data_IF_102353985292
#
_entry.id   IF_102353985292
#
_cell.length_a   1.000
_cell.length_b   1.000
_cell.length_c   1.000
_cell.angle_alpha   90.00
_cell.angle_beta   90.00
_cell.angle_gamma   90.00
#
_symmetry.space_group_name_H-M   'P 1'
#
loop_
_entity.id
_entity.type
_entity.pdbx_description
1 polymer ?
#
# COMPACT_ATOMS: atom_id res chain seq x y z
N UNK A 1 9.16 -64.84 28.05
CA UNK A 1 8.28 -63.35 27.38
C UNK A 1 8.43 -62.52 26.95
N UNK A 2 9.31 -61.67 26.55
CA UNK A 2 10.89 -61.15 27.02
C UNK A 2 10.94 -60.03 25.70
N UNK A 3 11.46 -61.16 24.21
CA UNK A 3 11.64 -60.65 22.90
C UNK A 3 11.06 -59.48 22.39
N UNK A 4 9.32 -59.54 22.57
CA UNK A 4 8.71 -58.42 21.83
C UNK A 4 8.49 -57.20 22.53
N UNK A 5 8.95 -56.66 23.64
CA UNK A 5 8.95 -55.59 23.98
C UNK A 5 10.28 -54.40 23.40
N UNK A 6 11.07 -55.39 23.18
CA UNK A 6 12.68 -54.83 22.85
C UNK A 6 12.68 -54.49 21.62
N UNK A 7 11.74 -55.28 20.27
CA UNK A 7 11.39 -54.76 18.99
C UNK A 7 10.55 -54.01 19.11
N UNK A 8 9.38 -53.24 19.91
CA UNK A 8 8.65 -52.60 20.38
C UNK A 8 9.56 -50.89 20.39
N UNK A 9 9.67 -51.23 21.45
CA UNK A 9 10.96 -50.08 22.07
C UNK A 9 11.75 -49.40 20.99
N UNK A 10 12.38 -50.16 19.91
CA UNK A 10 13.37 -50.18 19.10
C UNK A 10 12.95 -49.10 18.03
N UNK A 11 11.49 -49.74 18.05
CA UNK A 11 10.46 -49.22 16.73
C UNK A 11 9.73 -47.76 17.07
N UNK A 12 9.37 -47.62 18.56
CA UNK A 12 8.79 -46.05 18.97
C UNK A 12 10.43 -45.38 19.06
N UNK A 13 11.33 -45.87 19.09
CA UNK A 13 12.61 -44.70 19.49
C UNK A 13 12.98 -44.49 17.67
N UNK A 14 12.90 -45.07 16.94
CA UNK A 14 13.28 -45.16 15.46
C UNK A 14 12.21 -43.55 15.06
N UNK A 15 10.87 -44.44 14.99
CA UNK A 15 10.12 -43.01 14.54
C UNK A 15 9.84 -41.73 15.22
N UNK A 16 9.62 -41.44 16.88
CA UNK A 16 10.34 -40.28 17.14
C UNK A 16 11.50 -39.79 17.02
N UNK A 17 12.48 -40.55 16.59
CA UNK A 17 13.47 -39.32 15.89
C UNK A 17 13.67 -39.16 14.41
N UNK A 18 13.07 -40.07 13.75
CA UNK A 18 12.95 -39.82 12.45
C UNK A 18 11.78 -38.01 12.31
N UNK A 19 10.64 -38.16 13.29
CA UNK A 19 9.80 -37.39 13.52
C UNK A 19 10.56 -35.95 14.19
N UNK A 20 11.52 -36.33 14.61
CA UNK A 20 12.20 -34.88 15.71
C UNK A 20 13.20 -34.43 14.40
N UNK A 21 13.91 -35.03 13.59
CA UNK A 21 14.89 -34.60 12.67
C UNK A 21 13.29 -33.78 11.73
N UNK A 22 12.38 -34.44 11.24
CA UNK A 22 11.56 -33.92 10.45
C UNK A 22 11.30 -32.00 10.79
N UNK A 23 10.73 -32.41 12.14
CA UNK A 23 10.46 -30.82 12.91
C UNK A 23 11.37 -29.90 12.68
N UNK A 24 12.48 -30.52 13.42
CA UNK A 24 13.57 -29.88 13.61
C UNK A 24 14.34 -29.18 11.94
N UNK A 25 14.35 -30.05 11.20
CA UNK A 25 14.66 -29.66 9.05
C UNK A 25 13.41 -28.44 9.00
N UNK A 26 11.87 -28.49 9.35
CA UNK A 26 11.34 -28.01 8.87
C UNK A 26 11.17 -26.31 9.88
N UNK A 27 11.54 -26.43 10.66
CA UNK A 27 11.72 -25.16 12.07
C UNK A 27 12.53 -24.55 11.20
N UNK A 28 14.22 -25.50 11.01
CA UNK A 28 15.84 -24.63 10.61
C UNK A 28 14.85 -24.21 9.11
N UNK A 29 14.56 -24.44 8.03
CA UNK A 29 13.45 -24.25 7.10
C UNK A 29 12.93 -22.70 7.16
N UNK A 30 12.28 -23.07 7.79
CA UNK A 30 10.89 -21.87 8.11
C UNK A 30 11.79 -20.82 8.44
N UNK A 31 12.93 -20.70 9.68
CA UNK A 31 12.89 -19.94 10.25
C UNK A 31 14.53 -19.18 9.99
N UNK A 32 15.12 -19.89 8.79
CA UNK A 32 16.50 -19.56 7.58
C UNK A 32 15.77 -18.50 6.53
N UNK A 33 14.25 -19.32 6.40
CA UNK A 33 13.84 -18.23 5.45
C UNK A 33 13.16 -17.11 5.84
N UNK A 34 12.62 -17.09 6.73
CA UNK A 34 12.17 -15.60 7.75
C UNK A 34 13.25 -15.19 8.21
N UNK A 35 14.70 -15.24 8.41
CA UNK A 35 15.75 -14.36 8.68
C UNK A 35 16.67 -13.86 7.68
N UNK A 36 16.79 -14.92 6.27
CA UNK A 36 17.15 -14.42 5.12
C UNK A 36 16.43 -13.83 3.95
N UNK A 37 15.10 -13.87 3.70
CA UNK A 37 14.21 -13.15 3.35
C UNK A 37 14.41 -11.51 3.41
N UNK A 38 15.39 -10.69 3.32
CA UNK A 38 15.73 -9.44 3.47
C UNK A 38 14.19 -9.28 2.58
N UNK A 39 13.42 -7.79 3.13
CA UNK A 39 12.86 -7.36 1.97
C UNK A 39 13.11 -6.77 0.85
N UNK A 40 12.20 -7.03 -0.23
CA UNK A 40 12.89 -6.22 -1.12
C UNK A 40 13.17 -4.95 -0.80
N UNK A 41 14.53 -4.74 -0.64
CA UNK A 41 15.27 -3.40 -1.08
C UNK A 41 14.35 -2.38 -1.87
N UNK A 42 13.70 -1.67 -1.70
CA UNK A 42 13.77 -0.46 -2.07
C UNK A 42 15.03 0.11 -2.35
N UNK A 43 15.19 -0.37 -3.98
CA UNK A 43 16.66 0.60 -3.98
C UNK A 43 16.29 2.07 -3.95
N UNK A 44 16.17 3.06 -3.24
CA UNK A 44 16.04 4.65 -2.55
C UNK A 44 16.88 4.76 -3.75
N UNK A 45 16.55 5.13 -4.72
CA UNK A 45 17.78 5.71 -6.10
C UNK A 45 17.22 7.44 -5.81
N UNK A 46 18.24 7.91 -5.02
CA UNK A 46 18.49 9.78 -5.08
C UNK A 46 18.60 10.25 -6.43
N UNK A 47 17.32 10.34 -7.38
CA UNK A 47 17.60 10.64 -8.26
C UNK A 47 18.51 12.14 -8.46
N UNK A 48 19.40 12.41 -8.88
CA UNK A 48 19.77 14.08 -9.50
C UNK A 48 18.95 14.80 -10.35
N UNK A 49 18.21 16.00 -9.59
CA UNK A 49 17.40 16.74 -10.39
C UNK A 49 18.27 17.66 -11.41
N UNK A 50 17.16 17.44 -12.48
CA UNK A 50 17.51 18.39 -13.55
C UNK A 50 18.66 18.16 -14.90
N UNK A 51 17.54 17.67 -15.72
CA UNK A 51 17.63 17.68 -17.25
C UNK A 51 16.97 18.81 -17.57
N UNK A 52 17.03 20.02 -17.86
CA UNK A 52 15.90 20.98 -18.59
C UNK A 52 15.50 20.44 -20.22
N UNK A 53 16.39 20.10 -20.77
CA UNK A 53 15.95 19.64 -22.40
C UNK A 53 15.34 17.83 -22.58
N UNK A 54 14.25 17.75 -23.09
CA UNK A 54 14.14 16.26 -22.95
C UNK A 54 13.82 16.70 -25.43
N UNK A 55 14.25 15.29 -25.18
CA UNK A 55 13.81 15.23 -26.80
C UNK A 55 12.00 14.57 -27.24
N UNK A 56 11.71 13.97 -25.64
CA UNK A 56 9.98 13.63 -25.95
C UNK A 56 10.05 12.42 -26.72
N UNK A 57 11.20 11.69 -27.21
CA UNK A 57 11.21 10.60 -27.82
C UNK A 57 11.41 9.31 -27.02
N UNK A 58 10.67 8.53 -26.93
CA UNK A 58 11.00 7.36 -25.75
C UNK A 58 10.63 7.15 -24.49
N UNK A 59 12.13 6.92 -23.53
CA UNK A 59 11.83 7.58 -22.32
C UNK A 59 12.40 8.31 -21.76
N UNK A 60 13.01 9.35 -22.75
CA UNK A 60 13.34 11.21 -22.76
C UNK A 60 12.74 11.93 -22.68
N UNK A 61 12.08 12.12 -21.38
CA UNK A 61 10.83 12.94 -21.03
C UNK A 61 10.63 13.36 -19.44
N UNK A 62 10.48 14.71 -19.08
CA UNK A 62 10.17 14.36 -17.96
C UNK A 62 9.42 13.54 -17.11
N UNK A 63 10.21 13.21 -16.29
CA UNK A 63 9.48 12.58 -14.74
C UNK A 63 8.03 13.13 -14.17
N UNK A 64 8.07 14.58 -13.86
CA UNK A 64 7.14 15.12 -13.09
C UNK A 64 6.81 16.56 -14.26
N UNK A 65 5.22 17.21 -14.14
CA UNK A 65 4.65 18.14 -14.80
C UNK A 65 5.16 19.29 -14.41
N UNK A 66 5.71 19.89 -15.00
CA UNK A 66 6.72 21.68 -14.08
C UNK A 66 5.16 22.39 -13.26
N UNK A 67 4.25 21.84 -12.52
CA UNK A 67 3.64 22.88 -11.73
C UNK A 67 4.35 23.96 -11.07
N UNK A 68 3.69 25.05 -10.75
CA UNK A 68 4.41 25.84 -10.24
C UNK A 68 3.53 25.91 -8.58
N UNK A 69 2.62 25.01 -8.38
CA UNK A 69 2.02 25.00 -6.92
C UNK A 69 2.64 25.12 -5.78
N UNK A 70 2.16 26.11 -4.76
CA UNK A 70 2.89 26.35 -3.50
C UNK A 70 2.29 25.51 -2.71
N UNK A 71 2.86 25.55 -1.65
CA UNK A 71 1.97 24.78 -0.46
C UNK A 71 0.70 25.18 0.23
N UNK A 72 -0.73 24.07 -0.11
CA UNK A 72 -1.48 24.40 0.52
C UNK A 72 -1.79 23.48 1.73
N UNK A 73 -2.73 23.81 2.72
CA UNK A 73 -3.54 23.09 3.96
C UNK A 73 -4.74 22.85 3.87
N UNK A 74 -5.09 21.59 4.32
CA UNK A 74 -6.56 21.26 4.40
C UNK A 74 -6.39 20.26 5.67
N UNK A 75 -7.91 20.61 6.10
CA UNK A 75 -8.37 19.83 6.95
C UNK A 75 -8.79 18.56 6.59
N UNK A 76 -8.37 17.10 7.01
CA UNK A 76 -9.29 15.82 6.99
C UNK A 76 -10.23 15.77 7.59
N UNK A 77 -11.62 15.81 6.98
CA UNK A 77 -12.58 15.43 7.55
C UNK A 77 -13.69 14.71 6.84
N UNK A 78 -14.72 14.13 7.98
CA UNK A 78 -15.75 13.05 7.08
C UNK A 78 -17.06 13.74 6.22
N UNK A 79 -17.61 13.25 4.74
CA UNK A 79 -18.28 14.37 4.39
C UNK A 79 -20.01 13.63 3.83
N UNK A 80 -20.44 14.36 3.63
CA UNK A 80 -21.98 13.13 3.37
C UNK A 80 -22.00 12.90 1.66
N UNK A 81 -21.03 13.85 1.39
CA UNK A 81 -20.53 13.67 -0.59
C UNK A 81 -20.12 12.40 -0.53
N UNK A 82 -19.89 11.92 -1.83
CA UNK A 82 -19.46 10.90 -2.48
C UNK A 82 -19.72 10.00 -1.87
N UNK A 83 -20.93 9.67 -1.28
CA UNK A 83 -21.57 8.50 -0.91
C UNK A 83 -21.80 7.26 -2.20
N UNK A 84 -22.37 6.23 -1.55
CA UNK A 84 -22.25 5.14 -2.74
C UNK A 84 -23.97 5.09 -3.13
N UNK A 85 -24.79 6.28 -2.93
CA UNK A 85 -26.29 6.39 -3.72
C UNK A 85 -26.00 7.46 -4.87
N UNK A 86 -26.84 7.75 -5.43
CA UNK A 86 -26.87 8.14 -7.26
C UNK A 86 -26.67 9.37 -7.11
N UNK A 87 -26.87 10.61 -6.20
CA UNK A 87 -26.25 11.80 -5.88
C UNK A 87 -24.17 12.04 -5.87
N UNK A 88 -23.91 10.64 -4.53
CA UNK A 88 -22.62 10.50 -4.16
C UNK A 88 -21.87 9.72 -5.27
N UNK A 89 -22.69 9.25 -6.64
CA UNK A 89 -21.92 8.22 -7.44
C UNK A 89 -21.71 9.85 -8.90
N UNK A 90 -22.05 10.81 -9.27
CA UNK A 90 -22.36 11.48 -9.87
C UNK A 90 -21.47 12.63 -9.33
N UNK A 91 -21.12 12.92 -7.86
CA UNK A 91 -20.35 13.72 -7.57
C UNK A 91 -18.97 13.33 -7.70
N UNK A 92 -18.26 12.35 -7.80
CA UNK A 92 -17.15 11.67 -8.29
C UNK A 92 -16.69 11.50 -9.56
N UNK A 93 -17.89 12.39 -10.49
CA UNK A 93 -17.77 12.73 -11.84
C UNK A 93 -17.26 14.16 -11.93
N UNK A 94 -17.86 15.14 -11.05
CA UNK A 94 -17.75 16.20 -11.05
C UNK A 94 -16.34 16.89 -11.19
N UNK A 95 -15.62 16.32 -10.24
CA UNK A 95 -14.38 16.86 -9.95
C UNK A 95 -12.60 16.57 -10.93
N UNK A 96 -13.38 15.77 -12.06
CA UNK A 96 -12.30 15.80 -13.35
C UNK A 96 -12.25 17.38 -13.99
N UNK A 97 -10.51 17.15 -13.65
CA UNK A 97 -10.66 18.50 -14.52
C UNK A 97 -10.69 18.23 -16.01
N UNK A 98 -10.88 19.54 -17.14
CA UNK A 98 -11.00 19.16 -18.48
C UNK A 98 -9.93 18.60 -19.22
N UNK A 99 -10.21 17.52 -19.84
CA UNK A 99 -9.50 16.49 -20.66
C UNK A 99 -8.82 15.25 -19.90
N UNK A 100 -9.54 15.37 -18.21
CA UNK A 100 -9.73 13.76 -17.75
C UNK A 100 -7.95 14.06 -17.06
N UNK A 101 -7.33 15.04 -17.19
CA UNK A 101 -6.24 15.34 -15.88
C UNK A 101 -4.86 15.07 -16.89
N UNK A 102 -5.21 14.76 -18.16
CA UNK A 102 -4.64 14.97 -19.45
C UNK A 102 -3.81 15.65 -19.99
N UNK A 103 -2.28 16.07 -20.24
CA UNK A 103 -1.25 16.80 -20.58
C UNK A 103 -0.68 16.69 -22.07
N UNK A 104 -0.54 17.27 -22.79
CA UNK A 104 0.24 17.81 -24.34
C UNK A 104 1.61 18.36 -23.82
N UNK A 105 2.91 17.07 -23.89
CA UNK A 105 4.20 18.17 -23.70
C UNK A 105 4.76 17.54 -25.05
N UNK A 106 6.49 18.96 -25.31
CA UNK A 106 7.17 18.43 -25.95
C UNK A 106 6.16 18.70 -27.86
N UNK A 107 7.18 19.18 -28.72
CA UNK A 107 6.80 19.39 -30.08
C UNK A 107 5.91 18.83 -30.89
N UNK A 108 5.92 17.17 -30.30
CA UNK A 108 4.64 16.52 -31.25
C UNK A 108 3.78 16.18 -30.07
N UNK A 109 3.10 17.17 -29.13
CA UNK A 109 2.15 17.21 -28.05
C UNK A 109 1.84 15.64 -28.03
N UNK A 110 2.93 15.10 -27.50
CA UNK A 110 2.74 13.56 -26.68
C UNK A 110 1.79 13.97 -25.74
N UNK A 111 1.00 13.02 -25.43
CA UNK A 111 0.49 12.44 -24.41
C UNK A 111 0.84 11.91 -23.41
N UNK A 112 0.40 12.93 -22.01
CA UNK A 112 0.61 11.99 -20.85
C UNK A 112 -0.70 12.13 -19.83
N UNK A 113 -0.78 11.35 -18.51
CA UNK A 113 -1.71 11.46 -18.12
C UNK A 113 -0.90 12.03 -16.23
N UNK A 114 -1.44 13.01 -15.78
CA UNK A 114 -0.60 13.81 -14.52
C UNK A 114 -1.22 12.50 -13.69
N UNK A 115 -0.10 12.20 -12.39
CA UNK A 115 -0.52 10.79 -11.97
C UNK A 115 -1.81 11.26 -10.76
N UNK A 116 -2.27 12.09 -10.02
CA UNK A 116 -3.18 13.27 -9.04
C UNK A 116 -4.66 12.40 -9.69
N UNK A 117 -4.46 12.76 -11.61
CA UNK A 117 -6.00 12.97 -11.74
C UNK A 117 -5.95 11.30 -12.40
N UNK A 118 -4.93 10.34 -12.02
CA UNK A 118 -4.98 8.95 -12.63
C UNK A 118 -5.22 8.07 -11.26
N UNK A 119 -4.37 8.60 -9.91
CA UNK A 119 -5.09 8.20 -9.12
C UNK A 119 -6.61 8.57 -8.37
N UNK A 120 -6.92 9.86 -8.40
CA UNK A 120 -8.73 9.82 -8.21
C UNK A 120 -9.25 9.29 -9.33
N UNK A 121 -9.27 9.17 -10.61
CA UNK A 121 -9.66 8.08 -11.51
C UNK A 121 -9.92 6.57 -11.11
N UNK A 122 -8.51 5.70 -10.51
CA UNK A 122 -8.78 5.26 -10.06
C UNK A 122 -9.95 4.62 -8.95
N UNK A 123 -9.88 5.12 -7.87
CA UNK A 123 -10.62 5.90 -6.76
C UNK A 123 -11.73 5.85 -7.25
N UNK A 124 -12.42 6.79 -7.97
CA UNK A 124 -13.68 6.24 -8.93
C UNK A 124 -13.81 5.25 -9.11
N UNK A 125 -13.13 4.45 -9.59
CA UNK A 125 -13.29 3.16 -10.65
C UNK A 125 -13.61 1.78 -9.66
N UNK A 126 -12.95 1.88 -8.45
CA UNK A 126 -13.44 1.35 -7.36
C UNK A 126 -14.59 2.00 -6.48
N UNK A 127 -14.18 3.16 -6.27
CA UNK A 127 -16.06 3.39 -5.69
C UNK A 127 -17.24 2.85 -6.58
N UNK A 128 -17.01 2.66 -7.66
CA UNK A 128 -17.88 2.03 -8.72
C UNK A 128 -18.05 0.82 -8.46
N UNK A 129 -16.94 0.07 -8.27
CA UNK A 129 -16.88 -1.48 -8.37
C UNK A 129 -17.71 -1.75 -6.98
N UNK A 130 -17.82 -1.39 -5.99
CA UNK A 130 -18.82 -1.38 -4.61
C UNK A 130 -20.43 -1.58 -5.29
N UNK A 131 -21.09 -2.75 -5.08
CA UNK A 131 -22.20 -3.07 -5.37
C UNK A 131 -23.30 -3.39 -3.93
N UNK A 132 -24.14 -2.15 -3.52
CA UNK A 132 -24.99 -2.56 -2.27
C UNK A 132 -25.57 -3.53 -2.22
N UNK A 133 -26.03 -4.65 -3.41
CA UNK A 133 -26.62 -6.19 -2.98
C UNK A 133 -25.92 -6.83 -2.30
N UNK A 134 -24.34 -6.83 -2.50
CA UNK A 134 -23.44 -7.48 -1.87
C UNK A 134 -22.88 -7.32 -0.75
N UNK A 135 -23.10 -6.38 -0.36
CA UNK A 135 -22.24 -5.57 0.95
C UNK A 135 -23.02 -5.37 2.25
N UNK A 136 -22.39 -5.57 3.23
CA UNK A 136 -23.23 -5.15 4.45
C UNK A 136 -23.25 -3.27 4.74
N UNK A 137 -23.95 -2.71 5.29
CA UNK A 137 -24.38 -1.50 5.37
C UNK A 137 -22.77 -1.15 5.76
N UNK A 138 -22.42 -1.81 7.42
CA UNK A 138 -21.32 -1.08 7.78
C UNK A 138 -20.17 -0.97 7.01
N UNK A 139 -20.02 -1.84 6.65
CA UNK A 139 -18.91 -2.14 5.32
C UNK A 139 -18.90 -1.39 4.13
N UNK A 140 -20.20 -0.65 3.89
CA UNK A 140 -19.97 0.12 2.79
C UNK A 140 -20.08 2.10 3.47
N UNK A 141 -20.29 1.75 4.92
CA UNK A 141 -20.08 2.98 5.40
C UNK A 141 -18.79 3.31 5.81
N UNK A 142 -17.69 2.02 6.10
CA UNK A 142 -16.40 2.20 6.17
C UNK A 142 -15.58 2.51 4.66
N UNK A 143 -16.40 1.86 3.89
CA UNK A 143 -15.69 2.05 2.13
C UNK A 143 -16.12 3.37 2.17
N UNK A 144 -16.75 3.89 2.41
CA UNK A 144 -16.92 5.45 2.18
C UNK A 144 -16.17 6.40 2.94
N UNK A 145 -16.00 6.03 3.97
CA UNK A 145 -14.71 6.41 5.14
C UNK A 145 -13.30 6.83 4.33
N UNK A 146 -13.28 5.72 3.99
CA UNK A 146 -11.56 5.25 3.57
C UNK A 146 -11.52 5.65 2.13
N UNK A 147 -12.49 5.51 1.28
CA UNK A 147 -12.74 5.97 0.09
C UNK A 147 -12.41 7.51 -0.07
N UNK A 148 -12.89 8.59 0.92
CA UNK A 148 -13.00 10.05 0.59
C UNK A 148 -11.61 10.13 1.71
N UNK A 149 -10.72 9.69 2.76
CA UNK A 149 -9.60 9.50 3.15
C UNK A 149 -8.84 9.42 2.25
N UNK A 150 -8.69 8.83 1.36
CA UNK A 150 -7.58 8.41 0.68
C UNK A 150 -7.79 9.27 -1.00
N UNK A 151 -8.79 9.83 -1.15
CA UNK A 151 -9.35 11.03 -1.72
C UNK A 151 -8.19 12.35 -1.03
N UNK A 152 -8.91 12.68 0.08
CA UNK A 152 -7.98 13.59 0.51
C UNK A 152 -6.34 13.38 0.81
N UNK A 153 -6.56 12.17 1.10
CA UNK A 153 -4.77 12.62 0.53
C UNK A 153 -4.04 12.24 -0.66
N UNK A 154 -4.75 12.50 -1.57
CA UNK A 154 -4.11 12.22 -3.26
C UNK A 154 -4.70 13.90 -2.90
N UNK A 155 -5.65 15.12 -2.40
CA UNK A 155 -5.94 16.06 -2.78
C UNK A 155 -4.16 16.79 -2.03
N UNK A 156 -4.21 16.04 -0.86
CA UNK A 156 -3.23 16.88 -0.03
C UNK A 156 -1.58 16.32 -0.75
N UNK A 157 -0.95 15.73 -1.22
CA UNK A 157 -0.19 15.49 -1.87
C UNK A 157 0.16 15.84 -3.42
N UNK A 158 -0.88 15.90 -4.28
CA UNK A 158 -0.43 16.34 -5.67
C UNK A 158 0.45 15.85 -6.29
N UNK A 159 0.20 14.74 -6.86
CA UNK A 159 1.78 14.21 -7.11
C UNK A 159 1.50 14.36 -8.78
N UNK A 160 2.50 15.26 -8.88
CA UNK A 160 2.95 15.30 -10.18
C UNK A 160 3.79 14.75 -11.15
N UNK A 161 3.77 13.13 -11.28
CA UNK A 161 4.11 12.01 -11.82
C UNK A 161 3.69 12.19 -13.47
N UNK A 162 4.59 12.26 -14.30
CA UNK A 162 3.72 11.66 -15.38
C UNK A 162 3.81 10.98 -16.39
N UNK A 163 2.34 10.62 -16.48
CA UNK A 163 2.28 8.74 -16.86
C UNK A 163 1.87 8.69 -18.37
N UNK A 164 2.49 7.62 -19.06
CA UNK A 164 2.15 7.55 -20.49
C UNK A 164 1.24 6.82 -20.59
N UNK A 165 0.35 7.56 -21.54
CA UNK A 165 -1.03 7.25 -21.43
C UNK A 165 -1.77 6.02 -22.58
N UNK A 166 -0.92 5.30 -22.56
CA UNK A 166 -0.93 3.71 -22.88
C UNK A 166 -1.05 2.42 -22.04
N UNK A 167 -1.28 3.06 -20.62
CA UNK A 167 -1.87 2.02 -19.14
C UNK A 167 -2.20 0.60 -19.67
N UNK A 168 -3.53 0.41 -20.27
CA UNK A 168 -3.81 -0.42 -20.77
C UNK A 168 -3.73 -1.49 -21.59
N UNK A 169 -2.71 -0.88 -22.65
CA UNK A 169 -1.70 -2.40 -23.83
C UNK A 169 -0.79 -2.57 -23.21
N UNK A 170 -0.12 -2.39 -22.00
CA UNK A 170 0.97 -2.69 -21.02
C UNK A 170 0.92 -4.31 -20.77
N UNK A 171 2.02 -4.40 -21.00
CA UNK A 171 2.09 -6.39 -20.79
C UNK A 171 3.09 -6.54 -19.39
N UNK A 172 2.33 -6.54 -18.30
CA UNK A 172 2.80 -6.23 -16.80
C UNK A 172 3.97 -7.08 -16.53
N UNK A 173 4.27 -8.24 -17.38
CA UNK A 173 5.26 -9.06 -17.57
C UNK A 173 6.44 -8.83 -17.67
N UNK A 174 6.44 -7.29 -18.52
CA UNK A 174 7.69 -7.06 -18.88
C UNK A 174 7.81 -5.61 -18.76
N UNK A 175 6.66 -4.89 -18.29
CA UNK A 175 6.85 -3.22 -18.30
C UNK A 175 5.52 -3.06 -16.96
N UNK A 176 6.10 -3.20 -16.11
CA UNK A 176 5.50 -2.64 -14.68
C UNK A 176 5.24 -1.44 -14.19
N UNK A 177 5.51 -0.37 -15.23
CA UNK A 177 5.35 1.03 -14.98
C UNK A 177 6.84 1.16 -14.72
N UNK A 178 7.61 2.01 -15.11
CA UNK A 178 8.94 2.46 -14.52
C UNK A 178 8.85 3.71 -14.20
N UNK A 179 7.80 4.58 -13.51
CA UNK A 179 7.70 6.10 -13.35
C UNK A 179 8.45 6.31 -11.50
N UNK A 180 9.32 6.83 -11.31
CA UNK A 180 9.65 6.93 -9.65
C UNK A 180 8.44 8.31 -9.33
N UNK A 181 8.09 7.72 -7.90
CA UNK A 181 7.43 8.08 -6.95
C UNK A 181 8.14 8.54 -5.67
N UNK A 182 8.06 9.82 -5.39
CA UNK A 182 8.70 9.82 -4.08
C UNK A 182 7.89 9.60 -3.01
N UNK A 183 8.17 8.54 -2.14
CA UNK A 183 7.40 7.76 -0.79
C UNK A 183 8.20 8.62 0.27
N UNK A 184 7.66 8.54 1.49
CA UNK A 184 8.29 8.58 2.74
C UNK A 184 8.59 6.96 2.95
N UNK A 185 9.45 7.14 3.74
CA UNK A 185 10.25 5.45 4.59
C UNK A 185 8.97 4.94 5.11
N UNK A 186 8.45 4.12 4.70
CA UNK A 186 7.22 2.99 5.63
C UNK A 186 8.10 2.09 6.46
N UNK A 187 9.40 1.56 6.01
CA UNK A 187 9.80 0.83 7.03
C UNK A 187 10.09 1.09 8.48
N UNK A 188 10.35 2.49 8.12
CA UNK A 188 10.60 3.20 9.55
C UNK A 188 9.60 3.65 10.05
N UNK A 189 8.60 3.96 9.34
CA UNK A 189 7.29 4.55 9.86
C UNK A 189 6.29 3.18 10.81
N UNK A 190 6.45 1.88 9.98
CA UNK A 190 6.08 0.78 10.60
C UNK A 190 6.62 0.50 12.11
N UNK A 191 8.20 0.53 12.05
CA UNK A 191 8.81 0.41 12.97
C UNK A 191 8.47 1.29 14.49
N UNK A 192 8.05 2.72 14.10
CA UNK A 192 7.66 3.44 14.79
C UNK A 192 6.66 3.21 16.07
N UNK A 193 5.72 2.86 14.35
CA UNK A 193 3.82 2.95 15.17
C UNK A 193 4.29 1.84 15.70
N UNK A 194 5.08 0.35 15.89
CA UNK A 194 5.04 -0.87 16.49
C UNK A 194 5.10 -0.33 17.58
N UNK A 195 6.78 0.38 17.78
CA UNK A 195 7.14 0.52 18.92
C UNK A 195 6.07 1.27 19.90
N UNK A 196 5.62 2.59 19.40
CA UNK A 196 4.60 3.54 19.92
C UNK A 196 3.59 2.74 20.97
N UNK A 197 2.45 1.68 19.61
CA UNK A 197 1.64 0.73 20.41
C UNK A 197 2.91 -0.49 21.36
N UNK A 198 3.88 -0.83 21.25
CA UNK A 198 3.93 -1.44 22.51
C UNK A 198 4.18 -0.43 24.02
N UNK A 199 4.44 0.52 23.88
CA UNK A 199 5.06 1.28 24.97
C UNK A 199 3.47 1.71 25.48
N UNK A 200 2.49 1.84 24.95
CA UNK A 200 1.33 2.06 25.09
C UNK A 200 0.93 1.03 26.07
N UNK A 201 1.16 -0.19 25.46
CA UNK A 201 0.05 -1.40 25.95
C UNK A 201 0.83 -2.05 27.50
N UNK A 202 2.07 -1.54 27.05
CA UNK A 202 3.09 -1.39 28.78
C UNK A 202 2.33 -0.56 29.52
N UNK A 203 2.22 0.78 29.58
CA UNK A 203 2.01 1.70 29.96
C UNK A 203 0.06 1.48 30.66
N UNK A 204 -0.49 1.12 29.84
CA UNK A 204 -2.01 0.33 29.95
C UNK A 204 -1.79 -1.19 31.23
N UNK A 205 -0.89 -1.51 31.28
CA UNK A 205 -1.13 -2.72 32.28
C UNK A 205 -0.54 -2.68 33.04
N UNK A 206 0.49 -1.29 33.07
CA UNK A 206 0.68 -1.15 34.54
C UNK A 206 -0.12 -0.08 35.35
N UNK A 207 -1.16 0.95 34.46
CA UNK A 207 -2.09 1.60 35.34
C UNK A 207 -3.07 0.27 35.73
N UNK A 208 -3.33 -0.66 35.09
CA UNK A 208 -4.54 -1.79 35.56
C UNK A 208 -3.79 -2.86 36.59
N UNK A 209 -2.56 -2.57 36.70
CA UNK A 209 -1.93 -3.46 37.84
C UNK A 209 -1.88 -2.49 39.34
N UNK A 210 -1.45 -1.66 39.14
CA UNK A 210 -1.40 -0.59 40.10
C UNK A 210 -2.88 -0.45 40.62
N UNK A 211 -4.30 -0.22 39.74
CA UNK A 211 -5.24 -0.36 39.96
C UNK A 211 -5.58 -1.11 40.62
N UNK A 212 -5.18 -2.15 40.74
CA UNK A 212 -5.87 -3.72 41.43
C UNK A 212 -5.30 -4.00 42.36
N UNK A 213 -3.94 -3.44 43.08
CA UNK A 213 -3.37 -3.06 43.78
C UNK A 213 -3.21 -2.30 45.52
N UNK A 214 -4.31 -1.22 44.68
CA UNK A 214 -4.40 -0.25 45.66
C UNK A 214 -6.01 -0.65 46.06
N UNK A 215 -7.05 -1.18 46.01
CA UNK A 215 -8.13 -1.62 46.45
C UNK A 215 -8.08 -3.13 46.94
N UNK A 216 -6.48 -3.21 47.68
CA UNK A 216 -6.53 -4.22 48.88
C UNK A 216 -6.15 -4.01 49.81
#
# INVERSE_FOLDING_TARGET
MEMKGYSYIQAVIAVTSVASLCFSSYFFLSTFDLLHSNPPHSDIIRLPYGRRDHTFISDDVPLYFPSQAGLAAMFIEETVHYSFDDAGYNEWWIGEAEGNGTVRLGPQNRLFSVSFWHQLHCLRVMHAGFKAEVVSLDDLLHAQHCLNLLRQWILCHADTALEPNDFTQRNFKYDRGNQLHVCNDWDTLYAEVSQNWHDWVRTWQLKNFNATTEDN
#
